data_IF_818781782684
#
_entry.id   IF_818781782684
#
_cell.length_a   1.000
_cell.length_b   1.000
_cell.length_c   1.000
_cell.angle_alpha   90.00
_cell.angle_beta   90.00
_cell.angle_gamma   90.00
#
_symmetry.space_group_name_H-M   'P 1'
#
loop_
_entity.id
_entity.type
_entity.pdbx_description
1 polymer ?
#
# COMPACT_ATOMS: atom_id res chain seq x y z
N UNK A 1 -6.90 14.28 -13.94
CA UNK A 1 -6.93 13.36 -13.65
C UNK A 1 -6.48 13.11 -12.05
N UNK A 2 -6.63 12.15 -11.79
CA UNK A 2 -5.93 12.51 -9.97
C UNK A 2 -4.31 12.31 -10.53
N UNK A 3 -3.33 12.94 -9.93
CA UNK A 3 -1.90 12.99 -10.30
C UNK A 3 -1.73 11.83 -9.27
N UNK A 4 -0.79 11.21 -10.51
CA UNK A 4 -0.17 9.65 -9.56
C UNK A 4 0.96 9.88 -9.06
N UNK A 5 1.43 11.47 -8.83
CA UNK A 5 2.76 11.49 -7.50
C UNK A 5 1.88 11.64 -5.99
N UNK A 6 0.72 11.21 -5.95
CA UNK A 6 -0.24 11.50 -4.89
C UNK A 6 -0.59 10.05 -4.36
N UNK A 7 -0.21 9.09 -5.35
CA UNK A 7 -0.92 7.92 -4.94
C UNK A 7 0.40 7.39 -3.84
N UNK A 8 0.10 6.57 -2.77
CA UNK A 8 0.69 6.18 -1.87
C UNK A 8 0.45 4.84 -1.82
N UNK A 9 1.18 3.69 -1.43
CA UNK A 9 1.28 2.72 -1.24
C UNK A 9 0.07 2.13 -0.44
N UNK A 10 -0.44 2.75 0.94
CA UNK A 10 -1.54 2.96 0.99
C UNK A 10 -3.13 3.00 0.02
N UNK A 11 -2.76 3.99 -0.39
CA UNK A 11 -3.97 4.44 -1.61
C UNK A 11 -3.77 3.12 -2.28
N UNK A 12 -3.00 2.21 -2.84
CA UNK A 12 -3.39 1.25 -3.52
C UNK A 12 -3.60 0.08 -2.74
N UNK A 13 -3.28 0.12 -1.79
CA UNK A 13 -3.85 -1.34 -1.21
C UNK A 13 -5.21 -0.74 -1.17
N UNK A 14 -5.58 0.53 -0.49
CA UNK A 14 -7.08 0.41 -0.35
C UNK A 14 -7.54 0.33 -1.76
N UNK A 15 -7.12 0.89 -2.77
CA UNK A 15 -7.92 0.46 -4.15
C UNK A 15 -8.26 -1.12 -4.75
N UNK A 16 -7.49 -1.69 -4.13
CA UNK A 16 -7.21 -3.42 -4.11
C UNK A 16 -8.21 -3.79 -3.13
N UNK A 17 -8.02 -3.37 -2.12
CA UNK A 17 -9.31 -3.95 -1.11
C UNK A 17 -11.02 -3.33 -1.75
N UNK A 18 -10.80 -2.12 -1.18
CA UNK A 18 -12.14 -1.47 -1.98
C UNK A 18 -11.98 -0.27 -2.58
N UNK A 19 -12.63 0.08 -3.70
CA UNK A 19 -12.91 1.05 -4.54
C UNK A 19 -13.09 2.48 -3.87
N UNK A 20 -14.33 2.04 -2.91
CA UNK A 20 -14.81 3.15 -2.07
C UNK A 20 -14.06 4.06 -1.27
N UNK A 21 -13.08 2.74 -0.60
CA UNK A 21 -12.09 3.17 0.96
C UNK A 21 -11.39 4.09 0.25
N UNK A 22 -10.73 3.86 -0.98
CA UNK A 22 -9.52 4.52 -1.66
C UNK A 22 -10.05 6.01 -2.31
N UNK A 23 -11.62 5.76 -2.98
CA UNK A 23 -11.96 7.20 -2.98
C UNK A 23 -12.43 7.76 -1.84
N UNK A 24 -12.52 7.81 -0.54
CA UNK A 24 -12.65 8.30 0.69
C UNK A 24 -10.98 8.90 1.07
N UNK A 25 -10.62 8.09 0.91
CA UNK A 25 -9.07 8.31 1.28
C UNK A 25 -8.53 8.95 0.46
N UNK A 26 -8.79 9.29 -0.81
CA UNK A 26 -7.98 10.33 -1.67
C UNK A 26 -8.70 11.61 -1.59
N UNK A 27 -9.77 11.53 -1.01
CA UNK A 27 -10.59 12.82 -0.48
C UNK A 27 -9.95 13.40 0.67
N UNK A 28 -9.03 12.95 1.71
CA UNK A 28 -8.64 13.03 3.29
C UNK A 28 -9.94 12.91 4.06
N UNK A 29 -10.58 12.17 3.66
CA UNK A 29 -11.46 11.63 4.74
C UNK A 29 -11.36 10.47 5.47
N UNK A 30 -11.28 10.60 6.47
CA UNK A 30 -9.96 9.69 7.24
C UNK A 30 -10.91 8.77 7.85
N UNK A 31 -10.46 7.50 7.96
CA UNK A 31 -10.91 6.63 9.11
C UNK A 31 -11.48 7.00 10.16
N UNK A 32 -12.45 6.29 11.19
CA UNK A 32 -12.60 6.46 12.38
C UNK A 32 -11.50 6.64 13.13
N UNK A 33 -10.74 7.34 13.94
CA UNK A 33 -9.46 7.30 14.45
C UNK A 33 -9.61 6.98 15.81
N UNK A 34 -10.93 6.18 16.35
CA UNK A 34 -11.20 5.69 17.84
C UNK A 34 -11.06 4.30 17.28
N UNK A 35 -10.94 3.86 16.16
CA UNK A 35 -11.14 2.17 15.18
C UNK A 35 -9.96 1.98 16.15
N UNK A 36 -9.76 0.76 17.00
CA UNK A 36 -8.28 -0.14 17.53
C UNK A 36 -7.27 -0.52 16.17
N UNK A 37 -7.70 -0.79 15.45
CA UNK A 37 -6.66 -1.19 14.25
C UNK A 37 -6.06 0.11 13.53
N UNK A 38 -6.26 0.94 13.36
CA UNK A 38 -5.86 2.42 13.36
C UNK A 38 -5.08 2.92 13.91
N UNK A 39 -5.68 2.80 15.18
CA UNK A 39 -4.80 3.42 16.48
C UNK A 39 -3.35 2.57 16.33
N UNK A 40 -3.61 0.62 16.56
CA UNK A 40 -2.25 0.05 16.09
C UNK A 40 -1.83 0.59 15.26
N UNK A 41 -2.29 0.52 13.95
CA UNK A 41 -1.59 1.02 12.36
C UNK A 41 -0.70 2.07 12.91
N UNK A 42 -1.32 3.50 13.58
CA UNK A 42 -0.21 4.70 13.53
C UNK A 42 1.10 4.18 14.50
N UNK A 43 1.04 3.19 15.93
CA UNK A 43 1.79 3.15 16.72
C UNK A 43 3.13 2.20 16.21
N UNK A 44 2.08 1.06 15.30
CA UNK A 44 3.06 0.39 14.41
C UNK A 44 4.29 1.71 13.19
N UNK A 45 3.36 2.41 12.80
CA UNK A 45 4.24 3.45 12.00
C UNK A 45 4.96 3.95 12.36
N UNK A 46 4.91 5.07 13.58
CA UNK A 46 5.57 5.56 14.49
C UNK A 46 7.08 4.90 14.95
N UNK A 47 6.79 3.73 15.39
CA UNK A 47 7.95 3.23 15.67
C UNK A 47 8.90 2.38 14.19
N UNK A 48 8.06 2.20 13.24
CA UNK A 48 9.02 2.01 11.75
C UNK A 48 9.68 3.28 11.45
N UNK A 49 9.22 4.60 11.90
CA UNK A 49 9.87 5.71 11.10
C UNK A 49 11.32 5.94 11.88
N UNK A 50 11.02 5.78 13.07
CA UNK A 50 12.51 6.08 14.08
C UNK A 50 13.71 4.53 13.79
N UNK A 51 13.52 3.58 12.97
CA UNK A 51 14.37 2.45 12.37
C UNK A 51 15.02 2.65 11.26
N UNK A 52 14.30 3.86 10.46
CA UNK A 52 14.83 3.89 9.40
C UNK A 52 14.92 5.71 8.93
N UNK A 53 14.99 5.80 9.75
CA UNK A 53 15.32 7.50 10.04
C UNK A 53 16.85 7.98 9.02
N UNK A 54 18.07 6.72 8.88
CA UNK A 54 19.35 6.68 7.94
C UNK A 54 19.26 6.71 6.37
N UNK A 55 17.78 6.08 6.34
CA UNK A 55 17.44 5.79 5.15
C UNK A 55 16.95 6.90 3.96
N UNK A 56 17.24 6.93 2.42
CA UNK A 56 17.19 7.98 1.99
C UNK A 56 15.73 8.10 0.97
N UNK A 57 14.42 6.74 1.66
CA UNK A 57 13.46 6.77 1.55
C UNK A 57 12.38 6.40 2.43
N UNK A 58 12.57 7.22 3.91
CA UNK A 58 12.04 6.96 4.98
C UNK A 58 10.15 7.63 4.54
N UNK A 59 10.14 8.30 3.29
CA UNK A 59 8.65 8.36 2.99
C UNK A 59 7.70 7.13 2.30
N UNK A 60 8.64 6.00 2.00
CA UNK A 60 8.27 4.49 1.17
C UNK A 60 8.12 4.10 2.56
N UNK A 61 7.08 3.80 3.48
CA UNK A 61 6.46 2.90 4.44
C UNK A 61 6.82 0.95 4.53
N UNK A 62 8.08 0.71 4.74
CA UNK A 62 8.36 -0.25 4.75
C UNK A 62 9.25 -0.52 5.85
N UNK A 63 9.61 -1.79 6.48
CA UNK A 63 9.72 -2.25 7.89
C UNK A 63 11.28 -2.74 7.32
N UNK A 64 11.89 -3.03 6.84
CA UNK A 64 13.31 -3.68 6.02
C UNK A 64 13.76 -3.52 5.20
N UNK A 65 14.57 -3.03 4.51
CA UNK A 65 15.96 -3.22 3.16
C UNK A 65 17.17 -3.63 3.64
N UNK A 66 17.05 -4.95 3.06
CA UNK A 66 18.17 -6.07 3.01
C UNK A 66 19.54 -5.35 1.49
N UNK A 67 20.52 -5.08 1.32
CA UNK A 67 21.59 -5.32 0.70
C UNK A 67 22.32 -6.22 0.64
N UNK A 68 22.24 -6.90 -0.68
CA UNK A 68 23.33 -7.91 -0.61
C UNK A 68 23.96 -8.12 -2.46
N UNK A 69 24.82 -7.76 -2.43
CA UNK A 69 25.79 -7.97 -3.48
C UNK A 69 25.00 -7.34 -4.73
N UNK A 70 24.69 -5.96 -4.24
CA UNK A 70 23.77 -4.71 -5.32
C UNK A 70 22.38 -5.14 -5.57
N UNK A 71 21.46 -6.40 -4.48
CA UNK A 71 20.78 -6.74 -5.06
C UNK A 71 19.90 -6.56 -3.78
N UNK A 72 18.50 -5.45 -3.79
CA UNK A 72 17.21 -5.45 -2.63
C UNK A 72 16.70 -5.96 -2.30
N UNK A 73 16.12 -6.21 -1.17
CA UNK A 73 15.46 -7.03 -0.60
C UNK A 73 14.21 -6.05 0.21
N UNK A 74 13.28 -6.06 0.12
CA UNK A 74 12.20 -5.09 0.58
C UNK A 74 11.35 -5.95 1.49
N UNK A 75 11.56 -5.79 2.68
CA UNK A 75 10.30 -6.80 3.77
C UNK A 75 9.22 -6.07 4.14
N UNK A 76 8.27 -5.96 4.00
CA UNK A 76 6.77 -5.80 4.39
C UNK A 76 6.04 -6.58 5.80
N UNK A 77 6.13 -6.40 7.16
CA UNK A 77 5.58 -6.86 8.01
C UNK A 77 3.86 -6.45 7.84
N UNK A 78 3.16 -7.47 8.11
CA UNK A 78 1.18 -7.35 8.28
C UNK A 78 1.14 -8.42 9.21
N UNK A 79 0.53 -7.56 10.13
CA UNK A 79 -0.32 -7.94 11.78
C UNK A 79 -1.25 -9.48 11.01
N UNK A 80 -1.64 -9.14 10.19
CA UNK A 80 -2.87 -10.06 9.40
C UNK A 80 -2.93 -9.96 7.77
N UNK A 81 -3.04 -10.82 6.96
CA UNK A 81 -3.20 -11.09 5.75
C UNK A 81 -4.56 -11.34 5.42
N UNK A 82 -5.19 -10.32 5.47
CA UNK A 82 -7.16 -10.73 4.88
C UNK A 82 -7.03 -10.37 3.71
N UNK A 83 -6.55 -9.61 3.16
CA UNK A 83 -6.13 -9.62 1.41
C UNK A 83 -5.02 -9.63 1.01
N UNK A 84 -4.42 -10.73 0.76
CA UNK A 84 -2.95 -11.27 0.43
C UNK A 84 -2.50 -10.17 -1.08
N UNK A 85 -3.66 -10.06 -2.07
CA UNK A 85 -3.10 -9.47 -3.36
C UNK A 85 -3.05 -7.96 -2.69
N UNK A 86 -4.01 -7.45 -1.95
CA UNK A 86 -3.96 -5.68 -2.23
C UNK A 86 -2.12 -5.64 -0.87
N UNK A 87 -1.71 -6.77 -0.12
CA UNK A 87 -0.53 -6.70 0.52
C UNK A 87 0.33 -6.78 -0.60
N UNK A 88 0.04 -7.39 -1.76
CA UNK A 88 1.35 -7.66 -2.98
C UNK A 88 1.38 -6.32 -3.46
N UNK A 89 0.42 -5.87 -3.83
CA UNK A 89 0.04 -5.02 -4.71
C UNK A 89 1.05 -3.29 -4.31
N UNK A 90 0.94 -3.44 -2.75
CA UNK A 90 1.21 -2.29 -1.83
C UNK A 90 3.15 -2.33 -1.97
N UNK A 91 3.22 -3.44 -1.67
CA UNK A 91 4.38 -3.90 -2.19
C UNK A 91 5.37 -3.75 -3.15
N UNK A 92 4.38 -4.52 -4.10
CA UNK A 92 4.57 -3.99 -5.85
C UNK A 92 4.98 -2.22 -6.19
N UNK A 93 4.19 -1.44 -5.78
CA UNK A 93 4.18 -0.24 -5.44
C UNK A 93 5.41 0.35 -5.29
N UNK A 94 5.94 0.16 -4.19
CA UNK A 94 7.74 0.27 -3.31
C UNK A 94 8.47 0.13 -4.14
N UNK A 95 8.33 -1.36 -4.84
CA UNK A 95 9.64 -1.37 -5.78
C UNK A 95 9.59 -0.92 -7.17
N UNK A 96 8.12 -0.55 -7.67
CA UNK A 96 8.27 0.18 -8.90
C UNK A 96 8.85 1.57 -8.59
N UNK A 97 8.23 2.37 -7.52
CA UNK A 97 9.17 4.09 -7.31
C UNK A 97 10.85 3.47 -6.46
N UNK A 98 10.57 2.26 -6.25
CA UNK A 98 12.48 2.16 -6.03
C UNK A 98 13.01 2.13 -7.36
N UNK A 99 13.09 1.14 -8.22
CA UNK A 99 13.31 1.62 -9.75
C UNK A 99 13.22 2.45 -10.53
N UNK A 100 12.01 2.97 -10.71
CA UNK A 100 11.79 4.00 -11.80
C UNK A 100 12.20 5.44 -11.35
N UNK A 101 12.10 5.69 -9.71
CA UNK A 101 12.44 6.87 -9.24
C UNK A 101 14.05 6.77 -9.56
N UNK A 102 14.59 6.01 -8.50
CA UNK A 102 15.95 6.11 -7.99
C UNK A 102 16.84 4.71 -8.93
N UNK A 103 16.12 4.28 -9.59
CA UNK A 103 16.90 3.54 -10.73
C UNK A 103 17.79 2.23 -10.16
N UNK A 104 17.31 1.83 -9.27
CA UNK A 104 17.54 0.86 -8.67
C UNK A 104 17.64 -0.87 -9.08
N UNK A 105 18.64 -1.28 -9.63
CA UNK A 105 18.81 -2.07 -11.02
C UNK A 105 17.92 -3.80 -10.41
N UNK A 106 18.18 -3.56 -9.34
CA UNK A 106 17.80 -5.46 -9.01
C UNK A 106 16.95 -5.17 -7.34
N UNK A 107 15.35 -4.83 -7.28
CA UNK A 107 15.07 -4.73 -6.04
C UNK A 107 14.00 -6.08 -6.31
N UNK A 108 13.97 -6.59 -5.23
CA UNK A 108 12.19 -7.71 -4.57
C UNK A 108 12.22 -7.17 -3.50
N UNK A 109 10.53 -8.22 -3.42
CA UNK A 109 10.31 -7.90 -1.67
C UNK A 109 9.70 -8.93 -1.51
N UNK A 110 9.15 -9.39 -0.16
CA UNK A 110 8.22 -10.26 0.67
C UNK A 110 7.53 -9.26 1.77
N UNK A 111 6.23 -9.90 1.13
CA UNK A 111 5.31 -9.74 2.67
C UNK A 111 5.35 -10.74 3.58
N UNK A 112 5.65 -10.41 4.64
CA UNK A 112 5.40 -11.78 5.80
C UNK A 112 4.14 -11.27 6.96
N UNK A 113 3.53 -12.36 6.85
CA UNK A 113 2.55 -12.35 8.23
C UNK A 113 2.50 -13.43 8.84
N UNK A 114 2.68 -13.38 10.00
CA UNK A 114 3.04 -14.92 10.82
C UNK A 114 4.26 -15.82 10.19
N UNK A 115 3.38 -17.17 9.80
CA UNK A 115 4.07 -18.20 8.82
C UNK A 115 4.09 -18.19 7.70
N UNK A 116 3.50 -16.98 7.50
CA UNK A 116 3.30 -16.45 5.32
C UNK A 116 3.64 -15.81 4.90
N UNK A 117 4.36 -15.95 3.94
CA UNK A 117 5.32 -15.17 3.12
C UNK A 117 4.68 -15.14 1.92
N UNK A 118 5.15 -13.92 1.44
CA UNK A 118 4.22 -13.75 -0.13
C UNK A 118 6.01 -13.34 -0.70
N UNK A 119 6.34 -13.55 -2.10
CA UNK A 119 7.30 -13.22 -2.50
C UNK A 119 6.87 -11.74 -3.63
N UNK A 120 7.50 -10.94 -4.18
CA UNK A 120 7.17 -10.28 -4.81
C UNK A 120 8.28 -9.59 -5.96
N UNK A 121 8.69 -10.14 -6.86
CA UNK A 121 9.82 -9.43 -8.00
C UNK A 121 9.37 -8.36 -8.82
N UNK A 122 10.26 -7.71 -8.67
CA UNK A 122 10.55 -6.56 -9.10
C UNK A 122 11.13 -6.37 -11.03
N UNK A 123 10.43 -7.37 -11.42
CA UNK A 123 10.46 -7.68 -12.53
C UNK A 123 9.92 -6.24 -13.68
N UNK A 124 10.28 -6.86 -15.21
CA UNK A 124 9.77 -5.86 -16.11
C UNK A 124 7.55 -6.27 -16.18
N UNK A 125 7.55 -7.34 -16.03
CA UNK A 125 6.21 -7.78 -16.21
C UNK A 125 5.06 -7.01 -14.86
N UNK A 126 5.90 -7.21 -13.68
CA UNK A 126 5.26 -6.67 -12.72
C UNK A 126 5.10 -5.08 -12.63
N UNK A 127 6.24 -4.28 -13.34
CA UNK A 127 6.55 -2.88 -12.71
C UNK A 127 5.70 -2.74 -13.85
N UNK A 128 5.09 -3.31 -15.02
CA UNK A 128 4.51 -2.67 -16.01
C UNK A 128 2.54 -3.13 -15.66
N UNK A 129 2.57 -4.33 -14.93
CA UNK A 129 1.39 -4.16 -14.47
C UNK A 129 0.79 -3.09 -12.94
N UNK A 130 2.26 -2.69 -12.66
CA UNK A 130 2.22 -1.48 -11.30
C UNK A 130 1.38 -0.09 -12.38
N UNK A 131 2.33 -0.04 -12.94
CA UNK A 131 2.15 1.20 -14.02
C UNK A 131 0.63 1.33 -14.56
N UNK A 132 0.23 0.07 -15.63
CA UNK A 132 -1.38 0.11 -15.54
C UNK A 132 -2.10 0.40 -14.58
N UNK A 133 -2.04 0.08 -13.71
CA UNK A 133 -2.96 0.19 -12.27
C UNK A 133 -2.82 1.48 -12.22
N UNK A 134 -1.53 2.04 -11.78
CA UNK A 134 -1.85 3.50 -11.71
C UNK A 134 -2.27 4.52 -12.33
N UNK A 135 -2.70 4.31 -13.14
CA UNK A 135 -2.79 5.42 -15.00
C UNK A 135 -4.59 4.50 -14.86
N UNK A 136 -5.16 3.48 -14.39
CA UNK A 136 -6.34 3.32 -13.99
C UNK A 136 -6.75 3.90 -12.43
N UNK A 137 -5.91 3.70 -11.26
CA UNK A 137 -6.44 4.71 -10.15
C UNK A 137 -6.18 6.28 -11.00
N UNK A 138 -5.56 6.90 -11.56
CA UNK A 138 -5.82 7.72 -11.79
C UNK A 138 -6.94 8.42 -12.48
N UNK A 139 -7.48 7.82 -12.94
CA UNK A 139 -9.01 7.73 -14.14
C UNK A 139 -9.83 7.62 -12.88
N UNK A 140 -9.68 6.54 -12.03
CA UNK A 140 -11.01 6.33 -11.02
C UNK A 140 -10.85 7.09 -10.30
N UNK A 141 -9.98 7.59 -9.24
CA UNK A 141 -9.78 8.50 -8.52
C UNK A 141 -10.09 10.07 -8.71
N UNK A 142 -10.50 10.24 -9.84
CA UNK A 142 -10.87 11.93 -10.46
C UNK A 142 -12.75 11.33 -10.75
N UNK A 143 -12.74 10.64 -10.39
CA UNK A 143 -14.43 10.56 -10.13
C UNK A 143 -15.08 12.01 -8.99
N UNK A 144 -16.14 12.83 -9.20
CA UNK A 144 -16.70 13.77 -8.69
C UNK A 144 -17.35 12.63 -7.36
N UNK A 145 -17.70 11.73 -7.53
CA UNK A 145 -18.88 11.14 -6.47
C UNK A 145 -18.09 9.59 -6.11
N UNK A 146 -18.61 8.98 -5.02
CA UNK A 146 -17.57 7.75 -5.02
C UNK A 146 -18.19 6.66 -5.19
N UNK A 147 -17.86 5.44 -5.72
CA UNK A 147 -19.19 4.11 -5.98
C UNK A 147 -19.92 3.84 -5.27
N UNK A 148 -21.32 3.27 -5.46
CA UNK A 148 -21.93 2.99 -4.27
C UNK A 148 -21.25 2.07 -3.33
N UNK A 149 -22.13 1.95 -1.76
CA UNK A 149 -21.74 1.24 -0.70
C UNK A 149 -22.02 -0.10 -1.14
N UNK A 150 -21.34 -1.47 -1.34
CA UNK A 150 -21.85 -2.73 -1.25
C UNK A 150 -21.28 -3.01 -0.26
N UNK A 151 -21.72 -3.86 0.52
CA UNK A 151 -21.55 -4.76 1.50
C UNK A 151 -20.80 -5.69 1.52
N UNK A 152 -19.86 -6.22 1.96
CA UNK A 152 -18.84 -7.03 1.53
C UNK A 152 -18.63 -7.64 3.28
N UNK A 153 -18.17 -9.00 3.55
CA UNK A 153 -17.69 -9.73 4.54
C UNK A 153 -16.36 -8.33 5.06
N UNK A 154 -16.01 -8.14 4.50
CA UNK A 154 -14.67 -7.02 5.19
C UNK A 154 -14.98 -6.05 5.44
N UNK A 155 -16.26 -5.23 5.21
CA UNK A 155 -16.65 -4.25 5.86
C UNK A 155 -17.04 -4.38 7.03
N UNK A 156 -17.30 -5.46 7.90
CA UNK A 156 -17.67 -6.02 9.31
C UNK A 156 -16.47 -5.39 9.77
N UNK A 157 -15.19 -5.22 9.67
CA UNK A 157 -13.94 -4.71 10.41
C UNK A 157 -13.10 -3.63 9.75
N UNK A 158 -14.49 -2.86 9.12
CA UNK A 158 -14.01 -1.98 8.12
C UNK A 158 -13.95 -0.84 8.73
N UNK A 159 -13.03 0.64 9.12
CA UNK A 159 -12.64 1.48 9.54
C UNK A 159 -13.10 2.85 9.15
N UNK A 160 -13.74 2.66 7.58
CA UNK A 160 -14.63 3.54 6.92
C UNK A 160 -16.04 3.19 7.20
N UNK A 161 -16.74 1.86 7.65
CA UNK A 161 -17.41 1.79 7.72
C UNK A 161 -19.03 2.29 7.94
N UNK A 162 -18.79 3.64 8.82
CA UNK A 162 -19.32 4.90 9.04
C UNK A 162 -20.19 5.65 8.01
N UNK A 163 -18.83 5.68 6.89
CA UNK A 163 -18.92 6.41 5.50
C UNK A 163 -20.18 5.32 4.69
N UNK A 164 -20.35 4.32 5.22
CA UNK A 164 -21.16 3.30 3.87
C UNK A 164 -22.65 2.97 4.24
N UNK A 165 -22.67 2.74 5.89
CA UNK A 165 -23.50 2.23 6.56
C UNK A 165 -23.99 2.89 7.40
#
# INVERSE_FOLDING_TARGET
>A
MFPTDLITGTLVNYYVTCRREAWLYSRQIHADQSDDNVLMGKTLAELKETKLQDFPFSHLQFDRVEKRRGHYMITEHKKSMKNPEAARMQLLFYLYVLKTGLKLKAVNGKVVSGRRTILVEGNEANLRKMEALLNEMSVFLSRQTPPPAEHKKICDGCAYRTYCF
#
